data_IF_838373445445
#
_entry.id   IF_838373445445
#
_cell.length_a   1.000
_cell.length_b   1.000
_cell.length_c   1.000
_cell.angle_alpha   90.00
_cell.angle_beta   90.00
_cell.angle_gamma   90.00
#
_symmetry.space_group_name_H-M   'P 1'
#
loop_
_entity.id
_entity.type
_entity.pdbx_description
1 polymer ?
#
# COMPACT_ATOMS: atom_id res chain seq x y z
N UNK A 1 -2.52 -26.95 12.91
CA UNK A 1 -4.33 -27.30 12.76
C UNK A 1 -4.34 -26.33 11.80
N UNK A 2 -4.23 -26.12 10.82
CA UNK A 2 -3.87 -25.25 9.59
C UNK A 2 -5.95 -24.92 9.76
N UNK A 3 -6.01 -23.45 10.47
CA UNK A 3 -7.79 -23.22 10.26
C UNK A 3 -7.82 -23.18 8.49
N UNK A 4 -8.37 -23.84 8.10
CA UNK A 4 -9.05 -24.01 6.25
C UNK A 4 -9.63 -23.03 6.29
N UNK A 5 -10.18 -21.37 7.24
CA UNK A 5 -10.97 -20.94 6.44
C UNK A 5 -10.13 -18.80 6.55
N UNK A 6 -8.95 -19.03 6.78
CA UNK A 6 -8.47 -17.70 7.14
C UNK A 6 -8.49 -16.75 5.61
N UNK A 7 -8.60 -17.00 4.79
CA UNK A 7 -8.96 -16.22 3.38
C UNK A 7 -10.66 -16.77 3.01
N UNK A 8 -11.09 -15.23 2.71
CA UNK A 8 -12.84 -15.28 2.25
C UNK A 8 -12.71 -15.85 0.91
N UNK A 9 -13.56 -16.41 0.56
CA UNK A 9 -14.34 -17.07 -0.96
C UNK A 9 -13.75 -16.15 -1.65
N UNK A 10 -14.14 -14.44 -1.58
CA UNK A 10 -13.86 -13.51 -2.12
C UNK A 10 -12.31 -13.72 -2.76
N UNK A 11 -11.20 -13.67 -1.71
CA UNK A 11 -10.05 -13.52 -1.75
C UNK A 11 -9.37 -15.03 -2.65
N UNK A 12 -10.13 -15.79 -2.05
CA UNK A 12 -9.68 -16.93 -3.10
C UNK A 12 -9.65 -16.80 -4.54
N UNK A 13 -10.57 -16.41 -5.12
CA UNK A 13 -11.50 -16.11 -6.21
C UNK A 13 -10.53 -15.41 -7.06
N UNK A 14 -10.14 -14.01 -6.14
CA UNK A 14 -8.86 -12.60 -6.89
C UNK A 14 -7.66 -13.70 -6.60
N UNK A 15 -7.02 -14.13 -5.59
CA UNK A 15 -6.04 -15.39 -5.77
C UNK A 15 -6.23 -16.42 -7.47
N UNK A 16 -7.14 -16.95 -7.77
CA UNK A 16 -7.48 -17.73 -9.02
C UNK A 16 -7.34 -17.19 -9.94
N UNK A 17 -7.75 -15.85 -10.14
CA UNK A 17 -7.75 -15.30 -11.45
C UNK A 17 -6.43 -14.61 -11.66
N UNK A 18 -5.39 -14.56 -10.53
CA UNK A 18 -4.02 -13.97 -10.49
C UNK A 18 -3.37 -15.18 -11.07
N UNK A 19 -3.54 -16.60 -10.25
CA UNK A 19 -2.31 -17.96 -10.87
C UNK A 19 -3.40 -18.20 -12.53
N UNK A 20 -4.47 -18.04 -12.59
CA UNK A 20 -4.29 -18.31 -14.17
C UNK A 20 -3.72 -17.24 -15.45
N UNK A 21 -3.08 -16.00 -14.50
CA UNK A 21 -2.44 -15.54 -15.10
C UNK A 21 -0.63 -15.96 -16.21
N UNK A 22 -0.48 -16.94 -15.01
CA UNK A 22 1.00 -17.45 -15.00
C UNK A 22 0.59 -19.31 -15.74
N UNK A 23 1.64 -19.70 -16.55
CA UNK A 23 1.95 -21.36 -16.51
C UNK A 23 1.47 -22.19 -15.11
N UNK A 24 0.95 -23.25 -15.37
CA UNK A 24 0.44 -24.16 -14.00
C UNK A 24 2.20 -24.04 -13.09
N UNK A 25 3.45 -24.20 -13.75
CA UNK A 25 4.55 -24.29 -13.50
C UNK A 25 5.35 -22.77 -12.47
N UNK A 26 4.37 -22.28 -12.66
CA UNK A 26 4.76 -20.35 -12.52
C UNK A 26 4.06 -19.54 -11.63
N UNK A 27 2.83 -20.48 -10.85
CA UNK A 27 1.96 -19.93 -10.07
C UNK A 27 2.19 -19.41 -9.36
N UNK A 28 3.55 -19.66 -8.52
CA UNK A 28 4.13 -18.99 -7.96
C UNK A 28 4.31 -17.44 -7.95
N UNK A 29 4.29 -16.75 -9.20
CA UNK A 29 4.00 -15.67 -9.76
C UNK A 29 2.88 -14.84 -9.04
N UNK A 30 1.90 -15.61 -8.57
CA UNK A 30 0.70 -14.90 -8.27
C UNK A 30 0.71 -14.75 -7.03
N UNK A 31 2.00 -14.79 -6.07
CA UNK A 31 2.16 -14.03 -4.46
C UNK A 31 1.71 -12.38 -4.38
N UNK A 32 2.42 -11.75 -5.41
CA UNK A 32 1.65 -10.45 -5.12
C UNK A 32 0.65 -9.79 -5.38
N UNK A 33 -0.32 -10.74 -6.21
CA UNK A 33 -1.52 -10.65 -6.13
C UNK A 33 -2.57 -10.62 -5.47
N UNK A 34 -2.13 -11.93 -4.78
CA UNK A 34 -2.53 -12.59 -3.59
C UNK A 34 -2.52 -11.69 -2.19
N UNK A 35 -1.42 -11.00 -2.22
CA UNK A 35 -1.07 -10.49 -1.07
C UNK A 35 -1.74 -9.03 -1.08
N UNK A 36 -1.97 -8.65 -2.16
CA UNK A 36 -2.96 -7.18 -2.55
C UNK A 36 -3.98 -7.22 -2.50
N UNK A 37 -4.57 -8.82 -2.51
CA UNK A 37 -6.17 -9.12 -2.63
C UNK A 37 -6.62 -8.87 -1.24
N UNK A 38 -5.72 -9.57 -0.57
CA UNK A 38 -5.87 -9.98 1.09
C UNK A 38 -5.39 -8.22 1.87
N UNK A 39 -4.58 -7.47 1.20
CA UNK A 39 -4.28 -6.53 1.95
C UNK A 39 -5.68 -5.61 1.97
N UNK A 40 -5.80 -5.48 1.05
CA UNK A 40 -7.40 -4.74 0.44
C UNK A 40 -8.53 -5.36 1.51
N UNK A 41 -8.79 -6.44 1.41
CA UNK A 41 -9.69 -6.62 2.06
C UNK A 41 -9.78 -6.54 3.68
N UNK A 42 -7.93 -6.44 3.87
CA UNK A 42 -8.25 -6.84 5.81
C UNK A 42 -7.62 -5.15 5.63
N UNK A 43 -8.63 -4.07 5.50
CA UNK A 43 -8.46 -2.88 6.20
C UNK A 43 -6.87 -1.97 5.43
N UNK A 44 -6.04 -2.80 4.31
CA UNK A 44 -4.82 -2.32 3.75
C UNK A 44 -3.55 -2.30 4.47
N UNK A 45 -4.02 -3.92 5.62
CA UNK A 45 -2.36 -4.58 5.88
C UNK A 45 -2.71 -5.79 6.00
N UNK A 46 -1.40 -6.47 6.42
CA UNK A 46 -1.06 -7.80 6.41
C UNK A 46 -1.09 -8.54 7.76
N UNK A 47 -1.42 -9.45 8.43
CA UNK A 47 -1.05 -10.10 9.25
C UNK A 47 -0.27 -11.17 9.13
N UNK A 48 0.43 -11.98 10.13
CA UNK A 48 0.85 -12.98 10.04
C UNK A 48 0.06 -14.02 9.48
N UNK A 49 -1.57 -14.39 9.95
CA UNK A 49 -1.99 -15.47 9.47
C UNK A 49 -2.86 -15.42 8.06
N UNK A 50 -3.28 -14.07 7.61
CA UNK A 50 -3.03 -14.07 6.51
C UNK A 50 -2.12 -14.22 5.26
N UNK A 51 -0.72 -14.03 5.57
CA UNK A 51 -0.21 -14.32 5.34
C UNK A 51 0.83 -15.72 4.91
N UNK A 52 0.49 -16.43 5.95
CA UNK A 52 0.16 -18.20 5.92
C UNK A 52 -0.26 -18.41 5.51
N UNK A 53 -2.03 -18.12 5.21
CA UNK A 53 -3.00 -18.50 4.75
C UNK A 53 -2.90 -18.31 2.83
N UNK A 54 -2.49 -17.91 2.77
CA UNK A 54 -1.90 -16.87 1.20
C UNK A 54 -0.66 -17.87 0.92
N UNK A 55 0.41 -18.67 2.07
CA UNK A 55 1.40 -19.49 1.41
C UNK A 55 0.87 -21.12 1.60
N UNK A 56 -0.54 -21.39 2.27
CA UNK A 56 -0.80 -22.41 1.82
C UNK A 56 -1.94 -22.59 0.76
N UNK A 57 -2.28 -21.41 0.49
CA UNK A 57 -3.16 -21.44 -0.86
C UNK A 57 -2.29 -21.71 -2.00
N UNK A 58 -1.05 -21.13 -1.88
CA UNK A 58 -0.27 -21.05 -3.54
C UNK A 58 0.35 -22.66 -3.45
N UNK A 59 0.28 -22.99 -2.28
CA UNK A 59 1.67 -24.07 -2.29
C UNK A 59 2.82 -23.76 -2.09
N UNK A 60 3.46 -22.74 -1.03
CA UNK A 60 4.52 -22.43 -1.24
C UNK A 60 5.29 -21.97 0.42
N UNK A 61 6.19 -22.50 0.50
CA UNK A 61 7.09 -22.32 2.34
C UNK A 61 6.17 -20.55 2.25
N UNK A 62 5.56 -20.86 3.68
CA UNK A 62 5.71 -19.54 4.38
C UNK A 62 6.82 -18.44 4.27
N UNK A 63 8.36 -18.95 4.40
CA UNK A 63 8.85 -17.43 4.06
C UNK A 63 9.46 -16.76 3.00
N UNK A 64 8.54 -17.64 1.84
CA UNK A 64 8.55 -16.97 0.64
C UNK A 64 7.65 -15.91 0.43
N UNK A 65 6.43 -16.05 0.51
CA UNK A 65 5.43 -15.38 1.13
C UNK A 65 5.85 -13.72 1.75
N UNK A 66 6.53 -14.36 3.02
CA UNK A 66 7.23 -13.08 3.94
C UNK A 66 7.92 -12.02 3.49
N UNK A 67 9.10 -13.12 2.36
CA UNK A 67 10.37 -12.26 1.92
C UNK A 67 9.18 -11.49 0.99
N UNK A 68 8.11 -11.17 0.27
CA UNK A 68 7.71 -10.53 -0.68
C UNK A 68 6.78 -9.16 0.04
N UNK A 69 6.26 -9.95 1.54
CA UNK A 69 5.46 -9.06 1.97
C UNK A 69 6.14 -7.87 2.76
N UNK A 70 7.59 -8.35 2.86
CA UNK A 70 8.32 -7.30 3.67
C UNK A 70 9.30 -6.75 2.76
N UNK A 71 9.57 -6.96 1.46
CA UNK A 71 10.70 -6.85 0.17
C UNK A 71 10.07 -5.43 0.01
N UNK A 72 8.42 -5.80 -0.56
CA UNK A 72 7.86 -4.45 -1.40
C UNK A 72 7.00 -3.27 -0.26
N UNK A 73 7.63 -2.14 -0.62
CA UNK A 73 7.14 -0.99 0.41
C UNK A 73 6.01 -0.88 0.08
N UNK A 74 5.15 -1.02 -0.85
CA UNK A 74 3.55 -1.43 -1.19
C UNK A 74 2.25 -2.21 0.07
N UNK A 75 3.30 -3.12 0.93
CA UNK A 75 2.58 -3.75 1.52
C UNK A 75 2.91 -3.50 3.09
N UNK A 76 2.00 -3.22 3.74
CA UNK A 76 1.60 -3.12 5.22
C UNK A 76 1.28 -4.01 6.13
N UNK A 77 2.67 -4.32 7.09
CA UNK A 77 2.78 -5.94 7.83
C UNK A 77 2.60 -5.12 9.50
N UNK A 78 1.66 -3.85 9.63
CA UNK A 78 1.08 -3.26 10.95
C UNK A 78 -0.21 -3.13 10.42
N UNK A 79 -1.15 -2.64 11.24
CA UNK A 79 -2.35 -1.75 11.10
C UNK A 79 -1.75 -0.07 10.71
N UNK A 80 -2.40 0.38 9.59
CA UNK A 80 -2.64 1.76 9.02
C UNK A 80 -3.66 2.34 9.01
N UNK A 81 -3.90 4.17 9.02
CA UNK A 81 -4.80 4.50 8.66
C UNK A 81 -5.66 3.99 7.97
N UNK A 82 -7.28 4.57 7.35
CA UNK A 82 -8.02 4.09 6.30
C UNK A 82 -6.99 4.38 5.17
N UNK A 83 -7.27 5.81 4.98
CA UNK A 83 -6.37 6.92 3.54
C UNK A 83 -4.86 6.24 3.63
N UNK A 84 -4.66 5.71 2.76
CA UNK A 84 -2.63 6.10 2.79
C UNK A 84 -2.76 7.17 1.75
N UNK A 85 -1.80 8.05 2.27
CA UNK A 85 -1.29 9.20 1.59
C UNK A 85 0.31 8.74 1.50
N UNK A 86 0.42 8.78 0.28
CA UNK A 86 2.17 9.15 -0.48
C UNK A 86 2.42 9.84 -1.44
N UNK A 87 3.55 10.43 -1.07
CA UNK A 87 3.63 11.89 -1.59
C UNK A 87 5.31 11.43 -2.20
N UNK A 88 5.57 11.93 -3.18
CA UNK A 88 6.44 11.54 -3.92
C UNK A 88 7.85 12.63 -3.80
N UNK A 89 8.97 12.15 -3.20
CA UNK A 89 10.03 12.36 -2.87
C UNK A 89 11.05 12.60 -3.45
N UNK A 90 11.05 11.61 -5.10
CA UNK A 90 12.03 11.63 -5.99
C UNK A 90 12.54 12.63 -7.01
N UNK A 91 12.95 12.60 -7.63
CA UNK A 91 13.86 13.79 -7.98
C UNK A 91 13.04 14.82 -8.80
N UNK A 92 12.16 14.28 -9.79
CA UNK A 92 11.35 15.11 -10.47
C UNK A 92 10.19 16.03 -9.19
N UNK A 93 10.10 15.65 -8.18
CA UNK A 93 9.26 16.05 -7.29
C UNK A 93 10.30 16.44 -6.46
N UNK A 94 10.81 16.04 -5.79
CA UNK A 94 11.57 17.27 -4.74
C UNK A 94 12.16 18.65 -5.51
N UNK A 95 12.78 18.47 -6.69
CA UNK A 95 13.34 19.95 -7.45
C UNK A 95 11.85 21.08 -7.61
N UNK A 96 10.77 20.27 -7.12
CA UNK A 96 9.63 20.94 -7.62
C UNK A 96 8.55 21.41 -6.50
N UNK A 97 9.41 20.93 -5.06
CA UNK A 97 9.15 21.35 -3.92
C UNK A 97 8.37 20.62 -3.02
N UNK A 98 8.60 19.10 -3.09
CA UNK A 98 8.10 18.03 -2.61
C UNK A 98 8.28 18.09 -1.11
N UNK A 99 9.20 17.79 -0.46
CA UNK A 99 10.02 18.45 0.99
C UNK A 99 9.23 19.10 1.25
N UNK A 100 8.69 20.30 0.89
CA UNK A 100 7.74 21.48 1.68
C UNK A 100 6.41 21.01 1.78
N UNK A 101 6.41 19.88 0.96
CA UNK A 101 4.83 19.31 1.01
C UNK A 101 4.76 18.19 1.54
N UNK A 102 6.03 17.58 1.88
CA UNK A 102 6.19 16.34 2.84
C UNK A 102 5.78 17.22 4.49
N UNK A 103 7.02 18.25 4.42
CA UNK A 103 6.95 18.85 6.09
C UNK A 103 5.93 19.50 5.94
N UNK A 104 5.13 20.24 5.26
CA UNK A 104 3.27 20.63 5.48
C UNK A 104 2.80 19.79 6.17
N UNK A 105 2.81 18.75 5.51
CA UNK A 105 1.05 17.66 5.64
C UNK A 105 1.73 16.96 6.96
N UNK A 106 3.15 16.79 7.32
CA UNK A 106 3.73 16.13 8.92
C UNK A 106 3.26 17.09 10.06
N UNK A 107 3.24 18.56 9.68
CA UNK A 107 2.84 19.53 10.54
C UNK A 107 1.16 19.85 10.56
N UNK A 108 0.53 19.38 9.80
CA UNK A 108 -0.82 19.54 9.65
C UNK A 108 -1.48 18.62 10.25
N UNK A 109 -1.18 17.18 10.02
CA UNK A 109 -1.63 15.56 10.85
C UNK A 109 -0.71 16.03 11.98
N UNK A 110 -0.29 16.30 12.45
CA UNK A 110 0.56 16.12 13.20
C UNK A 110 1.48 14.94 13.59
N UNK A 111 1.83 14.39 12.90
CA UNK A 111 2.18 12.92 12.51
C UNK A 111 3.73 13.03 11.70
N UNK A 112 4.33 11.93 11.93
CA UNK A 112 5.87 11.71 10.68
C UNK A 112 5.47 10.85 9.80
N UNK A 113 6.23 10.82 8.79
CA UNK A 113 6.33 9.72 7.22
C UNK A 113 6.41 8.47 8.35
N UNK A 114 5.32 7.21 7.90
CA UNK A 114 5.84 6.01 8.18
C UNK A 114 4.30 5.98 9.78
N UNK A 115 3.94 6.97 10.06
CA UNK A 115 2.96 6.81 11.13
C UNK A 115 1.32 7.23 10.66
N UNK A 116 0.50 7.00 11.49
CA UNK A 116 -1.07 7.29 11.07
C UNK A 116 -1.08 8.40 12.06
N UNK A 117 -2.35 9.45 11.75
CA UNK A 117 -3.22 10.06 12.76
C UNK A 117 -4.02 8.67 13.54
N UNK A 118 -3.86 10.22 14.86
CA UNK A 118 -4.23 8.90 16.02
C UNK A 118 -5.97 8.80 16.01
N UNK A 119 -6.80 9.34 15.11
CA UNK A 119 -8.06 9.00 14.92
C UNK A 119 -7.90 7.58 13.44
N UNK A 120 -7.32 7.28 13.73
CA UNK A 120 -6.94 6.25 11.82
C UNK A 120 -7.56 6.72 10.90
N UNK A 121 -7.83 7.57 10.35
CA UNK A 121 -8.06 8.24 9.27
C UNK A 121 -7.09 8.16 8.08
N UNK A 122 -5.74 8.39 8.47
CA UNK A 122 -5.17 8.84 7.22
C UNK A 122 -3.60 7.99 7.98
N UNK A 123 -2.91 7.37 6.72
CA UNK A 123 -1.33 6.74 7.21
C UNK A 123 -0.87 7.54 6.37
N UNK A 124 0.15 8.52 6.95
CA UNK A 124 1.07 8.92 6.31
C UNK A 124 2.20 8.20 5.34
N UNK A 125 1.94 7.80 4.49
CA UNK A 125 3.22 6.14 4.13
C UNK A 125 4.57 7.00 4.00
N UNK A 126 5.30 5.88 4.53
CA UNK A 126 6.90 6.83 4.10
C UNK A 126 7.28 6.41 2.84
N UNK A 127 7.17 7.73 2.07
CA UNK A 127 8.09 7.17 0.44
C UNK A 127 9.14 6.50 0.57
N UNK A 128 9.85 6.03 -0.57
CA UNK A 128 10.47 5.57 -0.94
C UNK A 128 11.03 5.01 -2.58
N UNK A 129 9.72 5.30 -2.75
CA UNK A 129 9.77 4.80 -4.57
C UNK A 129 9.13 6.30 -5.34
N UNK A 130 9.42 6.20 -6.85
CA UNK A 130 8.81 7.38 -7.88
C UNK A 130 7.78 6.82 -8.12
N UNK A 131 6.57 7.45 -7.65
CA UNK A 131 5.14 7.06 -7.96
C UNK A 131 5.13 7.23 -9.57
N UNK A 132 5.86 7.60 -10.44
CA UNK A 132 5.96 7.61 -11.56
C UNK A 132 5.32 8.31 -12.48
N UNK A 133 4.74 9.73 -11.95
CA UNK A 133 3.98 10.81 -12.66
C UNK A 133 4.79 12.02 -12.51
N UNK A 134 6.02 12.05 -13.21
CA UNK A 134 6.86 13.02 -13.33
C UNK A 134 6.25 14.41 -13.59
N UNK A 135 5.67 14.14 -14.90
CA UNK A 135 5.05 15.25 -15.26
C UNK A 135 4.23 16.14 -14.69
N UNK A 136 3.54 15.73 -13.84
CA UNK A 136 2.92 16.10 -13.09
C UNK A 136 3.64 16.84 -11.64
N UNK A 137 4.42 16.47 -11.61
CA UNK A 137 5.68 16.90 -10.32
C UNK A 137 4.90 17.98 -9.85
N UNK A 138 5.05 18.62 -8.25
CA UNK A 138 5.03 17.45 -7.52
C UNK A 138 3.84 16.83 -7.43
N UNK A 139 3.67 15.56 -6.68
CA UNK A 139 2.07 14.82 -6.96
C UNK A 139 2.41 13.98 -5.48
N UNK A 140 1.27 13.06 -5.48
CA UNK A 140 0.87 12.32 -4.15
C UNK A 140 -0.16 11.47 -4.92
N UNK A 141 0.03 10.29 -4.73
CA UNK A 141 -1.24 8.89 -4.18
C UNK A 141 -2.12 8.94 -3.02
N UNK A 142 -3.26 9.16 -3.09
CA UNK A 142 -4.42 8.42 -1.65
C UNK A 142 -4.90 7.06 -2.87
N UNK A 143 -4.96 6.49 -1.92
CA UNK A 143 -6.03 4.79 -2.28
C UNK A 143 -5.55 4.52 -3.30
N UNK A 144 -4.35 4.78 -4.39
CA UNK A 144 -4.17 4.59 -5.93
C UNK A 144 -4.63 5.15 -6.43
N UNK A 145 -5.02 6.94 -6.14
CA UNK A 145 -5.51 7.61 -7.04
C UNK A 145 -4.66 8.98 -7.28
N UNK A 146 -3.82 9.48 -8.73
CA UNK A 146 -2.86 10.65 -8.55
C UNK A 146 -3.54 12.14 -7.97
N UNK A 147 -3.33 12.56 -7.47
CA UNK A 147 -3.04 13.97 -7.50
C UNK A 147 -1.71 14.55 -8.04
N UNK A 148 -1.75 15.80 -8.37
CA UNK A 148 -0.79 16.28 -9.97
C UNK A 148 -0.25 17.98 -9.69
N UNK A 149 0.65 18.29 -9.85
CA UNK A 149 1.05 19.84 -9.97
C UNK A 149 0.19 20.51 -8.59
N UNK A 150 0.64 19.77 -7.62
CA UNK A 150 0.41 20.34 -6.43
C UNK A 150 0.51 21.61 -5.74
N UNK A 151 0.03 22.19 -4.82
CA UNK A 151 0.16 23.50 -4.09
C UNK A 151 0.06 23.20 -2.86
N UNK A 152 0.46 23.75 -1.75
CA UNK A 152 -0.08 23.79 -0.29
C UNK A 152 -1.40 24.25 -0.14
N UNK A 153 -1.93 24.50 -0.37
CA UNK A 153 -3.62 24.97 -0.57
C UNK A 153 -4.25 23.32 -1.39
N UNK A 154 -4.19 22.87 -2.45
CA UNK A 154 -4.52 21.89 -2.88
C UNK A 154 -4.52 20.66 -2.20
N UNK A 155 -3.40 20.41 -1.28
CA UNK A 155 -3.13 19.82 -0.80
C UNK A 155 -4.07 19.69 0.57
N UNK A 156 -3.92 20.78 1.25
CA UNK A 156 -4.88 21.12 2.16
C UNK A 156 -6.39 20.38 1.87
N UNK A 157 -7.09 21.24 0.86
CA UNK A 157 -8.64 20.70 0.64
C UNK A 157 -8.52 19.10 -0.06
N UNK A 158 -7.68 18.18 0.18
CA UNK A 158 -7.90 17.33 -0.36
C UNK A 158 -7.91 16.30 0.87
N UNK A 159 -6.92 16.70 1.73
CA UNK A 159 -6.76 16.07 2.72
C UNK A 159 -8.05 16.27 4.33
N UNK A 160 -8.47 17.36 3.85
CA UNK A 160 -9.37 17.49 4.39
C UNK A 160 -10.78 17.02 4.15
N UNK A 161 -10.93 16.71 2.71
CA UNK A 161 -11.97 15.91 2.20
C UNK A 161 -11.94 14.10 2.38
N UNK A 162 -11.01 13.64 2.82
CA UNK A 162 -10.57 12.20 3.10
C UNK A 162 -11.45 12.30 4.59
N UNK A 163 -12.35 10.78 4.55
CA UNK A 163 -13.51 10.73 5.98
C UNK A 163 -13.11 9.44 6.48
#
# INVERSE_FOLDING_TARGET
MSDANVLSDHVREEIDRWKARFPEDRQRSAVIGALHAVQHENDGYLTAELMNGVADYLDLPTIQVYEVATFYSMFQTKPVGRHNVAICTNVACMLRGADDIVSHVEKKLDIKTGDSTADGRIYLKREEECLAACCGAPMMMIDHKYHENLTLEQVDEILDELK
#
